data_IF_546747611429
#
_entry.id   IF_546747611429
#
_cell.length_a   1.000
_cell.length_b   1.000
_cell.length_c   1.000
_cell.angle_alpha   90.00
_cell.angle_beta   90.00
_cell.angle_gamma   90.00
#
_symmetry.space_group_name_H-M   'P 1'
#
loop_
_entity.id
_entity.type
_entity.pdbx_description
1 polymer ?
#
# COMPACT_ATOMS: atom_id res chain seq x y z
N UNK A 1 3.67 18.14 -0.25
CA UNK A 1 3.42 17.71 0.68
C UNK A 1 2.52 17.84 1.56
N UNK A 2 1.64 17.91 2.61
CA UNK A 2 0.41 18.32 3.83
C UNK A 2 0.97 17.77 4.82
N UNK A 3 1.78 19.00 5.58
CA UNK A 3 1.62 19.21 7.11
C UNK A 3 0.75 18.73 7.95
N UNK A 4 -0.89 19.09 7.64
CA UNK A 4 -2.00 18.86 8.42
C UNK A 4 -2.18 17.39 7.95
N UNK A 5 -1.92 15.98 7.37
CA UNK A 5 -2.68 15.18 7.10
C UNK A 5 -0.90 14.33 6.81
N UNK A 6 0.00 14.74 7.28
CA UNK A 6 1.52 14.59 7.76
C UNK A 6 1.51 12.85 6.26
N UNK A 7 1.59 13.61 4.66
CA UNK A 7 1.11 13.38 4.03
C UNK A 7 2.32 13.90 3.02
N UNK A 8 3.40 13.15 2.67
CA UNK A 8 4.39 13.60 1.25
C UNK A 8 4.45 12.51 0.12
N UNK A 9 4.43 13.44 -1.24
CA UNK A 9 4.31 12.78 -2.23
C UNK A 9 5.94 13.00 -2.89
N UNK A 10 6.71 12.69 -3.33
CA UNK A 10 8.44 12.58 -4.24
C UNK A 10 7.72 11.61 -6.01
N UNK A 11 7.89 12.16 -6.46
CA UNK A 11 7.40 11.80 -8.04
C UNK A 11 8.68 11.83 -8.46
N UNK A 12 9.00 11.11 -9.42
CA UNK A 12 10.39 10.80 -10.28
C UNK A 12 9.71 10.47 -11.66
N UNK A 13 9.59 11.64 -12.48
CA UNK A 13 9.10 11.74 -13.72
C UNK A 13 10.64 11.43 -14.75
N UNK A 14 10.27 10.14 -15.12
CA UNK A 14 11.46 9.67 -16.40
C UNK A 14 10.40 9.90 -17.93
N UNK A 15 11.12 10.88 -18.96
CA UNK A 15 10.65 10.72 -19.94
C UNK A 15 11.41 10.38 -20.57
N UNK A 16 10.98 9.38 -22.07
CA UNK A 16 11.63 8.47 -22.56
C UNK A 16 11.08 9.05 -24.46
N UNK A 17 12.48 9.05 -24.77
CA UNK A 17 12.13 9.44 -26.11
C UNK A 17 12.84 8.36 -26.90
N UNK A 18 12.06 7.78 -27.62
CA UNK A 18 12.18 6.64 -28.16
C UNK A 18 12.38 6.78 -29.95
N UNK A 19 13.51 7.03 -30.91
CA UNK A 19 13.41 6.70 -32.34
C UNK A 19 12.85 5.68 -32.93
N UNK A 20 12.95 4.15 -32.64
CA UNK A 20 11.99 3.53 -32.88
C UNK A 20 10.46 3.28 -32.28
N UNK A 21 9.78 4.67 -31.75
CA UNK A 21 8.70 4.46 -31.12
C UNK A 21 7.89 5.74 -31.55
N UNK A 22 6.72 5.64 -31.97
CA UNK A 22 6.19 7.22 -32.65
C UNK A 22 5.32 7.57 -31.30
N UNK A 23 5.28 7.04 -30.04
CA UNK A 23 4.86 7.63 -29.00
C UNK A 23 6.14 8.05 -27.67
N UNK A 24 5.69 9.27 -27.19
CA UNK A 24 6.74 9.33 -25.84
C UNK A 24 6.03 8.81 -25.09
N UNK A 25 6.93 8.11 -23.62
CA UNK A 25 6.65 6.86 -22.76
C UNK A 25 7.09 7.84 -21.53
N UNK A 26 6.32 8.17 -20.52
CA UNK A 26 6.62 8.33 -19.50
C UNK A 26 6.30 7.47 -18.26
N UNK A 27 7.60 7.17 -17.60
CA UNK A 27 7.51 6.50 -16.17
C UNK A 27 7.47 7.06 -15.47
N UNK A 28 6.15 6.74 -14.47
CA UNK A 28 6.29 8.06 -13.31
C UNK A 28 6.50 6.64 -12.07
N UNK A 29 7.58 7.26 -10.81
CA UNK A 29 7.76 6.53 -9.79
C UNK A 29 7.07 7.45 -8.90
N UNK A 30 6.55 6.88 -8.09
CA UNK A 30 5.62 7.66 -6.70
C UNK A 30 5.89 6.64 -5.41
N UNK A 31 6.33 8.00 -4.60
CA UNK A 31 7.05 6.92 -3.27
C UNK A 31 6.47 8.60 -2.58
N UNK A 32 6.80 8.08 -1.24
CA UNK A 32 6.81 9.22 0.17
C UNK A 32 6.20 8.78 1.25
N UNK A 33 5.58 9.43 1.91
CA UNK A 33 5.01 8.77 3.32
C UNK A 33 3.38 9.00 3.26
N UNK A 34 2.87 7.88 4.25
CA UNK A 34 1.20 8.36 4.12
C UNK A 34 1.31 8.04 5.93
N UNK A 35 1.29 8.76 6.73
CA UNK A 35 0.96 8.51 8.25
C UNK A 35 -0.27 7.90 7.95
N UNK A 36 -0.18 6.60 9.22
CA UNK A 36 -1.37 6.15 9.77
C UNK A 36 -2.53 6.72 10.66
N UNK A 37 -2.60 7.60 11.10
CA UNK A 37 -2.89 8.59 11.15
C UNK A 37 -3.22 7.83 12.84
N UNK A 38 -2.49 7.29 13.17
CA UNK A 38 -2.37 6.43 14.70
C UNK A 38 -2.97 7.38 15.75
N UNK A 39 -3.81 7.24 16.54
CA UNK A 39 -4.48 8.18 17.65
C UNK A 39 -4.45 7.06 19.16
N UNK A 40 -3.78 7.20 20.27
CA UNK A 40 -3.40 6.64 21.47
C UNK A 40 -5.00 6.83 21.71
N UNK A 41 -5.96 5.74 22.55
CA UNK A 41 -6.86 5.76 23.16
C UNK A 41 -6.58 6.87 24.15
N UNK A 42 -7.78 7.27 25.17
CA UNK A 42 -7.65 8.11 26.04
C UNK A 42 -7.24 7.36 27.40
N UNK A 43 -6.46 6.66 27.77
CA UNK A 43 -6.46 6.36 29.31
C UNK A 43 -7.15 6.14 30.27
N UNK A 44 -8.64 7.04 30.33
CA UNK A 44 -9.12 7.57 31.63
C UNK A 44 -10.39 6.99 30.69
N UNK A 45 -10.89 6.64 29.42
CA UNK A 45 -11.94 5.83 29.14
C UNK A 45 -12.60 4.57 30.13
N UNK A 46 -13.33 4.97 30.54
CA UNK A 46 -13.98 3.41 31.04
C UNK A 46 -14.87 2.79 30.89
N UNK A 47 -15.82 2.62 30.68
CA UNK A 47 -16.34 1.71 30.06
C UNK A 47 -16.44 1.41 28.52
N UNK A 48 -16.17 2.59 27.96
CA UNK A 48 -15.74 1.78 26.52
C UNK A 48 -14.70 2.91 25.83
N UNK A 49 -13.93 2.61 24.76
CA UNK A 49 -12.69 3.67 24.05
C UNK A 49 -12.81 3.35 22.44
N UNK A 50 -12.37 3.71 22.21
CA UNK A 50 -11.54 3.84 20.60
C UNK A 50 -10.39 4.28 20.21
N UNK A 51 -9.91 3.61 19.34
CA UNK A 51 -8.24 3.43 18.48
C UNK A 51 -8.49 3.89 17.20
N UNK A 52 -8.03 4.92 16.77
CA UNK A 52 -7.67 5.30 15.15
C UNK A 52 -6.10 4.74 14.73
N UNK A 53 -6.59 4.21 13.51
CA UNK A 53 -5.58 3.51 12.70
C UNK A 53 -5.85 3.03 11.53
N UNK A 54 -4.17 2.79 10.63
CA UNK A 54 -4.31 2.69 9.53
C UNK A 54 -4.68 1.54 8.35
N UNK A 55 -6.11 1.38 8.57
CA UNK A 55 -6.90 0.23 8.18
C UNK A 55 -6.57 0.22 6.67
N UNK A 56 -6.59 1.19 5.93
CA UNK A 56 -6.10 1.05 4.11
C UNK A 56 -5.09 2.10 3.99
N UNK A 57 -4.70 2.32 2.61
CA UNK A 57 -3.63 3.50 2.09
C UNK A 57 -3.94 2.98 0.66
N UNK A 58 -4.39 4.55 -0.02
CA UNK A 58 -4.45 4.22 -1.59
C UNK A 58 -3.76 5.34 -1.96
N UNK A 59 -2.89 4.82 -3.36
CA UNK A 59 -2.49 5.65 -4.28
C UNK A 59 -3.02 5.32 -5.41
N UNK A 60 -3.05 6.31 -6.34
CA UNK A 60 -3.50 6.47 -7.60
C UNK A 60 -2.70 7.18 -8.62
N UNK A 61 -2.83 6.87 -9.70
CA UNK A 61 -2.76 7.97 -10.69
C UNK A 61 -3.77 8.09 -11.95
N UNK A 62 -3.55 9.13 -12.37
CA UNK A 62 -4.94 9.72 -13.38
C UNK A 62 -4.18 10.49 -14.83
N UNK A 63 -4.49 9.87 -15.58
CA UNK A 63 -4.12 10.88 -16.96
C UNK A 63 -5.40 11.51 -17.51
N UNK A 64 -5.35 13.33 -17.44
CA UNK A 64 -6.27 13.67 -17.53
C UNK A 64 -7.46 13.56 -18.36
N UNK A 65 -8.40 13.66 -18.77
CA UNK A 65 -9.72 13.54 -19.17
C UNK A 65 -9.58 14.65 -20.83
N UNK A 66 -9.39 14.30 -22.08
CA UNK A 66 -9.25 15.00 -22.96
C UNK A 66 -7.53 15.45 -24.08
N UNK A 67 -7.04 14.50 -23.32
CA UNK A 67 -5.88 14.04 -24.28
C UNK A 67 -5.53 12.90 -25.19
N UNK A 68 -4.35 12.45 -25.55
CA UNK A 68 -3.91 11.40 -26.14
C UNK A 68 -3.55 10.63 -25.32
N UNK A 69 -2.51 11.10 -23.96
CA UNK A 69 -2.78 10.15 -22.88
C UNK A 69 -2.79 9.05 -22.49
N UNK A 70 -1.81 7.55 -22.20
CA UNK A 70 -2.78 6.59 -22.16
C UNK A 70 -2.21 5.88 -21.19
N UNK A 71 -2.55 5.75 -19.89
CA UNK A 71 -1.97 4.52 -19.03
C UNK A 71 -1.55 2.83 -19.83
N UNK A 72 -0.35 2.27 -20.25
CA UNK A 72 -0.38 1.49 -21.14
C UNK A 72 0.17 -0.08 -20.01
N UNK A 73 0.86 0.64 -18.85
CA UNK A 73 1.32 -0.78 -17.89
C UNK A 73 1.33 -0.14 -16.42
N UNK A 74 1.62 -0.69 -15.43
CA UNK A 74 2.02 -0.04 -13.98
C UNK A 74 2.29 -1.10 -12.96
N UNK A 75 3.32 -0.99 -11.82
CA UNK A 75 3.79 -2.15 -11.02
C UNK A 75 3.19 -1.54 -9.57
N UNK A 76 2.80 -2.82 -9.20
CA UNK A 76 3.21 -4.08 -8.84
C UNK A 76 1.29 -4.36 -9.91
N UNK A 77 1.48 -5.40 -10.45
CA UNK A 77 0.53 -5.45 -11.43
C UNK A 77 -0.80 -6.50 -10.64
N UNK A 78 -0.20 -7.11 -9.89
CA UNK A 78 -0.91 -8.08 -9.52
C UNK A 78 -1.14 -8.01 -7.87
N UNK A 79 -2.36 -8.26 -7.10
CA UNK A 79 -2.20 -8.50 -5.73
C UNK A 79 -1.21 -9.15 -4.86
N UNK A 80 -0.65 -8.75 -3.60
CA UNK A 80 0.60 -9.09 -3.34
C UNK A 80 0.39 -8.78 -1.88
N UNK A 81 0.77 -10.27 -1.30
CA UNK A 81 0.41 -10.47 0.03
C UNK A 81 1.83 -10.59 0.90
N UNK A 82 2.80 -10.35 0.09
CA UNK A 82 4.21 -10.71 0.66
C UNK A 82 4.59 -9.20 1.52
N UNK A 83 5.66 -10.06 2.97
CA UNK A 83 5.82 -8.45 4.10
C UNK A 83 6.88 -7.31 3.08
N UNK A 84 7.33 -7.96 1.95
CA UNK A 84 8.23 -6.35 1.15
C UNK A 84 7.42 -7.04 -0.25
N UNK A 85 7.36 -6.02 -1.02
CA UNK A 85 7.06 -6.01 -2.48
C UNK A 85 8.72 -5.54 -2.81
N UNK A 86 8.75 -5.92 -4.09
CA UNK A 86 10.01 -5.83 -4.65
C UNK A 86 10.01 -5.78 -6.64
N UNK A 87 9.56 -4.73 -7.34
CA UNK A 87 9.70 -5.39 -8.66
C UNK A 87 10.72 -4.22 -9.23
N UNK A 88 11.06 -4.58 -10.51
CA UNK A 88 11.59 -3.48 -11.62
C UNK A 88 10.76 -3.49 -12.71
N UNK A 89 10.75 -2.08 -13.26
CA UNK A 89 9.88 -1.76 -14.12
C UNK A 89 11.26 -1.38 -15.04
N UNK A 90 10.74 -2.44 -16.78
CA UNK A 90 11.73 -1.38 -17.66
C UNK A 90 11.22 -1.51 -19.03
N UNK A 91 12.00 -0.84 -19.55
CA UNK A 91 11.96 -0.11 -20.96
C UNK A 91 12.51 -0.36 -21.98
N UNK A 92 12.24 -0.99 -22.96
CA UNK A 92 13.03 -1.69 -24.00
C UNK A 92 12.40 -0.73 -25.30
N UNK A 93 13.56 -1.28 -26.18
CA UNK A 93 13.31 -0.03 -27.74
C UNK A 93 11.74 -0.49 -28.43
N UNK A 94 11.03 -0.10 -28.42
CA UNK A 94 9.78 0.05 -29.52
C UNK A 94 8.81 0.42 -28.56
N UNK A 95 8.99 0.84 -27.45
CA UNK A 95 7.88 0.94 -26.10
C UNK A 95 7.76 -0.46 -25.10
N UNK A 96 8.29 -1.36 -25.28
CA UNK A 96 8.29 -2.60 -24.58
C UNK A 96 8.85 -2.55 -23.23
N UNK A 97 7.55 -2.79 -22.22
CA UNK A 97 7.70 -2.57 -21.21
C UNK A 97 7.25 -4.12 -20.24
N UNK A 98 8.68 -4.36 -19.55
CA UNK A 98 8.72 -5.43 -18.78
C UNK A 98 8.82 -5.23 -17.49
N UNK A 99 8.54 -6.00 -16.72
CA UNK A 99 8.65 -6.10 -14.81
C UNK A 99 9.09 -7.17 -14.47
N UNK A 100 9.16 -7.34 -13.45
CA UNK A 100 10.21 -8.63 -12.91
C UNK A 100 10.35 -8.64 -11.67
N UNK A 101 10.57 -9.63 -10.75
CA UNK A 101 10.59 -9.30 -8.83
C UNK A 101 12.19 -9.78 -9.17
N UNK A 102 13.03 -9.96 -10.30
CA UNK A 102 14.45 -9.62 -9.68
C UNK A 102 14.85 -8.78 -9.99
N UNK A 103 15.79 -7.74 -8.70
CA UNK A 103 16.83 -6.91 -9.01
C UNK A 103 17.33 -6.66 -10.49
N UNK A 104 17.43 -6.16 -12.00
CA UNK A 104 17.33 -6.27 -12.66
C UNK A 104 18.82 -5.88 -13.13
N UNK A 105 19.78 -6.54 -12.35
CA UNK A 105 21.33 -6.51 -12.79
C UNK A 105 22.03 -7.38 -13.76
N UNK A 106 20.98 -7.09 -14.36
CA UNK A 106 21.48 -7.43 -16.18
C UNK A 106 20.77 -6.58 -17.62
N UNK A 107 21.52 -5.34 -17.72
CA UNK A 107 22.10 -4.62 -18.70
C UNK A 107 22.00 -5.89 -20.30
N UNK A 108 21.01 -6.94 -19.99
CA UNK A 108 20.89 -7.57 -21.55
C UNK A 108 20.56 -6.84 -22.14
N UNK A 109 21.58 -6.29 -23.16
CA UNK A 109 20.73 -5.16 -24.10
C UNK A 109 19.94 -5.00 -25.15
N UNK A 110 18.68 -5.57 -24.83
CA UNK A 110 17.48 -4.96 -24.96
C UNK A 110 16.76 -4.17 -24.67
N UNK A 111 17.08 -3.46 -22.73
CA UNK A 111 16.46 -2.44 -22.28
C UNK A 111 17.53 -1.57 -21.80
N UNK A 112 16.77 -0.37 -21.75
CA UNK A 112 17.88 0.96 -22.00
C UNK A 112 17.40 1.67 -20.64
N UNK A 113 16.70 1.31 -20.04
CA UNK A 113 15.97 1.84 -18.82
C UNK A 113 15.54 0.75 -18.19
N UNK A 114 15.71 0.80 -16.69
CA UNK A 114 14.47 0.33 -15.82
C UNK A 114 14.27 1.48 -14.45
N UNK A 115 13.56 1.23 -13.78
CA UNK A 115 13.03 1.54 -12.27
C UNK A 115 12.25 0.63 -11.41
N UNK A 116 12.45 0.72 -9.91
CA UNK A 116 12.17 -0.28 -8.74
C UNK A 116 11.57 0.64 -8.33
N UNK A 117 10.46 -0.86 -7.67
CA UNK A 117 9.88 -0.37 -6.77
C UNK A 117 10.19 -0.95 -5.69
N UNK A 118 10.24 -0.74 -4.05
CA UNK A 118 10.47 -1.44 -2.64
C UNK A 118 9.73 -1.09 -1.88
N UNK A 119 9.06 -1.57 -1.15
CA UNK A 119 8.17 -1.17 -0.14
C UNK A 119 8.09 -2.43 0.91
N UNK A 120 7.86 -2.05 2.01
CA UNK A 120 7.41 -3.19 2.83
C UNK A 120 5.30 -2.89 3.59
N UNK A 121 5.10 -4.27 3.40
CA UNK A 121 3.44 -4.29 4.14
C UNK A 121 3.22 -5.40 4.77
N UNK A 122 3.99 -5.11 5.79
CA UNK A 122 3.97 -6.26 6.79
C UNK A 122 2.34 -6.66 7.73
N UNK A 123 1.77 -7.64 7.04
CA UNK A 123 0.54 -8.13 7.65
C UNK A 123 -0.53 -6.81 6.90
N UNK A 124 -0.31 -6.60 6.05
CA UNK A 124 -0.91 -5.96 4.78
C UNK A 124 -0.70 -6.76 3.63
N UNK A 125 -2.13 -6.14 2.37
CA UNK A 125 -1.88 -6.70 1.09
C UNK A 125 -1.94 -5.35 0.45
N UNK A 126 -1.29 -5.45 -0.58
CA UNK A 126 -1.61 -4.83 -2.10
C UNK A 126 -2.97 -5.12 -3.13
N UNK A 127 -3.67 -4.51 -3.51
CA UNK A 127 -4.93 -4.60 -4.63
C UNK A 127 -5.10 -3.66 -5.43
N UNK A 128 -5.14 -4.07 -6.75
CA UNK A 128 -5.13 -3.35 -8.15
C UNK A 128 -6.83 -2.59 -7.56
N UNK A 129 -6.98 -1.62 -7.63
CA UNK A 129 -8.10 -0.95 -7.83
C UNK A 129 -9.17 -1.45 -8.77
N UNK A 130 -10.24 -1.37 -8.79
CA UNK A 130 -11.53 -2.02 -9.60
C UNK A 130 -11.62 -0.72 -10.80
N UNK A 131 -11.52 0.18 -10.46
CA UNK A 131 -11.49 1.03 -11.70
C UNK A 131 -10.18 1.43 -12.73
N UNK A 132 -9.06 0.55 -12.16
CA UNK A 132 -8.34 1.04 -13.51
C UNK A 132 -8.32 0.16 -14.74
N UNK A 133 -8.15 1.31 -15.80
CA UNK A 133 -7.90 1.58 -16.91
C UNK A 133 -7.31 2.27 -17.59
N UNK A 134 -7.30 2.68 -18.75
CA UNK A 134 -6.40 3.56 -20.23
C UNK A 134 -6.44 4.93 -19.42
N UNK A 135 -6.80 5.21 -18.42
CA UNK A 135 -6.85 6.70 -18.45
C UNK A 135 -6.68 6.67 -16.29
N UNK A 136 -6.92 5.71 -15.41
CA UNK A 136 -6.85 5.52 -14.45
C UNK A 136 -6.09 3.98 -13.40
N UNK A 137 -4.76 4.50 -12.83
CA UNK A 137 -4.69 3.37 -12.13
C UNK A 137 -4.41 3.46 -10.39
N UNK A 138 -4.91 2.57 -10.07
CA UNK A 138 -4.63 2.77 -8.37
C UNK A 138 -4.53 1.74 -7.83
N UNK A 139 -3.94 1.63 -6.82
CA UNK A 139 -3.12 0.86 -5.28
C UNK A 139 -4.58 0.90 -4.27
N UNK A 140 -4.51 -0.04 -4.13
CA UNK A 140 -4.88 -0.51 -2.21
C UNK A 140 -4.24 -0.82 -1.65
N UNK A 141 -3.24 -0.74 -0.34
CA UNK A 141 -2.75 -1.63 0.89
C UNK A 141 -3.30 -1.69 1.74
N UNK A 142 -3.97 -2.78 2.06
CA UNK A 142 -5.17 -2.92 2.96
C UNK A 142 -4.50 -3.89 4.60
N UNK A 143 -5.15 -3.70 5.30
CA UNK A 143 -4.95 -4.48 6.97
C UNK A 143 -5.25 -5.74 6.16
N UNK A 144 -4.72 -7.04 6.18
CA UNK A 144 -5.02 -8.41 6.05
C UNK A 144 -4.81 -9.02 6.77
N UNK A 145 -4.03 -9.97 7.53
CA UNK A 145 -3.81 -10.51 8.25
C UNK A 145 -2.64 -10.16 9.56
N UNK A 146 -3.26 -9.59 11.04
CA UNK A 146 -2.59 -9.29 12.18
C UNK A 146 -2.44 -10.14 13.22
N UNK A 147 -1.26 -10.61 13.65
CA UNK A 147 -1.49 -11.21 14.67
C UNK A 147 -2.00 -10.14 16.00
N UNK A 148 -2.50 -10.93 16.55
CA UNK A 148 -2.59 -10.29 18.78
C UNK A 148 -2.13 -10.96 19.35
N UNK A 149 -0.88 -10.41 19.92
CA UNK A 149 -0.65 -11.91 20.89
C UNK A 149 -0.34 -13.21 20.66
N UNK A 150 0.00 -14.00 19.40
CA UNK A 150 -0.20 -15.22 18.89
C UNK A 150 -1.42 -15.48 18.75
N UNK A 151 -2.59 -14.69 18.65
CA UNK A 151 -4.00 -15.07 18.01
C UNK A 151 -4.42 -14.37 17.24
N UNK A 152 -5.39 -14.84 16.07
CA UNK A 152 -5.59 -14.29 14.90
C UNK A 152 -5.24 -15.50 13.62
N UNK A 153 -5.00 -15.14 12.24
CA UNK A 153 -5.14 -13.33 11.64
C UNK A 153 -6.41 -12.66 12.18
N UNK A 154 -6.24 -11.70 12.50
CA UNK A 154 -7.22 -10.98 12.42
C UNK A 154 -7.05 -10.12 11.23
N UNK A 155 -8.03 -9.44 10.51
CA UNK A 155 -8.34 -7.97 9.56
C UNK A 155 -9.27 -7.04 10.20
N UNK A 156 -9.60 -5.99 9.52
CA UNK A 156 -10.99 -5.23 9.75
C UNK A 156 -12.12 -5.93 9.92
N UNK A 157 -12.52 -7.11 9.22
CA UNK A 157 -13.83 -7.61 9.13
C UNK A 157 -13.77 -8.98 10.24
N UNK A 158 -12.40 -9.01 10.34
CA UNK A 158 -12.07 -10.53 11.44
C UNK A 158 -13.75 -10.82 12.40
N UNK A 159 -14.59 -11.82 11.59
CA UNK A 159 -15.79 -12.72 12.63
C UNK A 159 -15.21 -13.08 13.31
N UNK A 160 -16.15 -13.22 14.93
CA UNK A 160 -15.59 -13.33 16.19
C UNK A 160 -15.66 -14.69 16.82
N UNK A 161 -15.69 -15.67 15.95
CA UNK A 161 -15.29 -16.89 16.31
C UNK A 161 -16.38 -17.60 17.35
N UNK A 162 -17.62 -17.10 17.52
CA UNK A 162 -18.97 -17.31 17.85
C UNK A 162 -19.69 -16.38 18.71
N UNK A 163 -19.57 -14.93 18.43
CA UNK A 163 -20.88 -14.41 18.77
C UNK A 163 -20.46 -12.88 19.98
N UNK A 164 -19.60 -13.57 20.67
CA UNK A 164 -19.71 -13.11 22.02
C UNK A 164 -18.19 -11.85 22.44
N UNK A 165 -17.61 -11.26 21.45
CA UNK A 165 -16.31 -10.36 21.34
C UNK A 165 -16.43 -9.39 20.31
N UNK A 166 -17.16 -9.77 19.58
CA UNK A 166 -16.91 -8.79 18.19
C UNK A 166 -15.70 -9.08 17.53
N UNK A 167 -14.97 -7.97 16.85
CA UNK A 167 -13.66 -7.80 16.25
C UNK A 167 -12.47 -7.84 17.68
N UNK A 168 -11.64 -8.56 17.83
CA UNK A 168 -10.47 -8.68 18.86
C UNK A 168 -9.36 -8.20 18.63
N UNK A 169 -9.41 -7.44 16.77
CA UNK A 169 -7.84 -7.04 16.41
C UNK A 169 -6.79 -6.65 17.22
N UNK A 170 -7.29 -5.66 17.89
CA UNK A 170 -6.35 -4.87 18.84
C UNK A 170 -6.84 -5.25 20.43
N UNK A 171 -7.61 -5.94 20.84
CA UNK A 171 -7.61 -6.07 22.31
C UNK A 171 -7.16 -6.94 23.12
N UNK A 172 -6.79 -6.23 23.92
CA UNK A 172 -5.40 -6.78 24.95
C UNK A 172 -5.90 -8.17 25.60
N UNK A 173 -7.11 -7.81 26.44
CA UNK A 173 -7.47 -8.53 27.29
C UNK A 173 -9.44 -8.60 26.89
N UNK A 174 -9.83 -10.20 27.20
CA UNK A 174 -11.26 -10.51 27.33
C UNK A 174 -11.76 -9.49 28.62
N UNK A 175 -10.76 -9.91 29.66
CA UNK A 175 -11.47 -10.43 31.08
C UNK A 175 -10.88 -9.15 32.10
N UNK A 176 -9.82 -8.16 31.41
CA UNK A 176 -9.25 -6.81 32.02
C UNK A 176 -9.98 -6.50 33.06
N UNK A 177 -9.64 -6.13 34.61
CA UNK A 177 -10.03 -5.40 35.20
C UNK A 177 -9.07 -3.58 35.18
N UNK A 178 -10.24 -2.43 34.63
CA UNK A 178 -9.69 -1.52 34.51
C UNK A 178 -9.95 -0.77 33.42
N UNK A 179 -9.61 0.54 33.18
CA UNK A 179 -10.22 1.34 32.06
C UNK A 179 -10.13 0.86 30.56
N UNK A 180 -10.93 0.92 30.05
CA UNK A 180 -11.15 0.25 28.15
C UNK A 180 -10.06 1.11 27.42
N UNK A 181 -9.67 2.56 27.81
CA UNK A 181 -8.85 3.21 27.15
C UNK A 181 -7.27 2.03 27.30
N UNK A 182 -7.33 1.44 28.75
CA UNK A 182 -5.99 0.89 29.10
C UNK A 182 -6.15 -0.59 28.22
N UNK A 183 -7.41 -1.05 27.52
CA UNK A 183 -7.26 -2.29 27.35
C UNK A 183 -6.94 -2.99 25.60
N UNK A 184 -6.46 -1.92 25.07
CA UNK A 184 -6.06 -2.06 23.62
C UNK A 184 -4.38 -2.46 24.20
N UNK A 185 -3.79 -3.48 22.65
CA UNK A 185 -2.51 -3.79 22.72
C UNK A 185 -1.69 -2.73 22.61
N UNK A 186 -0.49 -3.24 22.84
CA UNK A 186 0.32 -1.83 22.86
C UNK A 186 0.99 -1.33 21.71
N UNK A 187 0.81 0.08 20.96
CA UNK A 187 1.44 0.48 19.82
C UNK A 187 2.72 -0.34 18.86
N UNK A 188 3.70 -0.75 19.87
CA UNK A 188 5.24 -1.72 19.27
C UNK A 188 4.89 -2.83 19.10
N UNK A 189 3.32 -3.48 18.93
CA UNK A 189 2.98 -4.39 18.76
C UNK A 189 2.20 -4.25 17.88
N UNK A 190 1.46 -3.53 16.97
CA UNK A 190 0.64 -2.94 15.97
C UNK A 190 1.50 -2.88 14.46
N UNK A 191 0.85 -3.24 13.67
CA UNK A 191 1.80 -3.55 12.28
C UNK A 191 2.23 -1.88 11.92
#
# INVERSE_FOLDING_TARGET
DSDKYKISQILNLNFIKDKTYDKDTLIVKATGNIHSGFQKPDPNDYYSSFLLWGGQYNVGLTAENGDSTTIVDYAPKNQNESFQVQETLSYGGGGDINISNNPSGSLNGKYSFSETISYKQENYRTLINRKTNNKHVGWGVEAHKIMNNGWGPYSRDADDNGGNFGNELFLKSRNQSGNAGENFIPEYQMP
#
